data_IF_517335062042
#
_entry.id   IF_517335062042
#
_cell.length_a   1.000
_cell.length_b   1.000
_cell.length_c   1.000
_cell.angle_alpha   90.00
_cell.angle_beta   90.00
_cell.angle_gamma   90.00
#
_symmetry.space_group_name_H-M   'P 1'
#
loop_
_entity.id
_entity.type
_entity.pdbx_description
1 polymer ?
#
# COMPACT_ATOMS: atom_id res chain seq x y z
N UNK A 1 28.64 16.73 -2.34
CA UNK A 1 28.91 15.47 -1.60
C UNK A 1 28.67 14.07 -1.63
N UNK A 2 29.37 13.57 -2.71
CA UNK A 2 29.12 12.21 -3.13
C UNK A 2 28.38 10.88 -2.14
N UNK A 3 28.86 11.25 -0.64
CA UNK A 3 27.71 10.23 -0.02
C UNK A 3 26.47 10.45 0.03
N UNK A 4 25.77 11.74 0.30
CA UNK A 4 24.47 11.61 0.11
C UNK A 4 23.74 11.58 -0.93
N UNK A 5 24.22 11.34 -2.55
CA UNK A 5 24.00 11.06 -3.57
C UNK A 5 24.00 9.91 -3.44
N UNK A 6 24.55 8.91 -3.58
CA UNK A 6 24.90 7.46 -3.75
C UNK A 6 23.25 6.61 -2.19
N UNK A 7 23.02 7.68 -0.98
CA UNK A 7 22.08 7.21 -0.58
C UNK A 7 20.80 7.12 -0.88
N UNK A 8 20.29 8.28 -1.64
CA UNK A 8 19.25 8.79 -2.52
C UNK A 8 19.28 7.78 -3.48
N UNK A 9 19.86 7.58 -4.08
CA UNK A 9 19.70 6.53 -5.26
C UNK A 9 19.39 5.22 -5.06
N UNK A 10 20.00 5.16 -4.11
CA UNK A 10 19.83 3.11 -3.36
C UNK A 10 18.54 3.23 -2.62
N UNK A 11 17.89 4.10 -2.10
CA UNK A 11 16.62 4.25 -1.59
C UNK A 11 15.63 4.13 -2.81
N UNK A 12 15.63 5.49 -3.71
CA UNK A 12 14.67 5.31 -4.67
C UNK A 12 14.42 4.16 -5.41
N UNK A 13 15.98 3.14 -5.93
CA UNK A 13 15.77 2.14 -6.56
C UNK A 13 15.25 0.88 -6.42
N UNK A 14 15.31 0.64 -4.89
CA UNK A 14 14.69 -0.62 -3.73
C UNK A 14 13.24 0.15 -3.45
N UNK A 15 12.78 1.11 -4.20
CA UNK A 15 11.65 1.75 -3.78
C UNK A 15 10.83 1.33 -5.29
N UNK A 16 11.23 1.38 -5.75
CA UNK A 16 10.84 1.33 -7.24
C UNK A 16 10.57 -0.23 -7.46
N UNK A 17 12.20 -0.78 -7.06
CA UNK A 17 12.21 -2.77 -7.37
C UNK A 17 10.73 -2.89 -6.61
N UNK A 18 10.96 -2.94 -5.18
CA UNK A 18 9.47 -3.41 -4.45
C UNK A 18 7.90 -3.01 -4.81
N UNK A 19 7.77 -1.78 -5.20
CA UNK A 19 6.92 -1.57 -5.70
C UNK A 19 6.36 -1.61 -7.06
N UNK A 20 7.39 -1.80 -8.06
CA UNK A 20 6.95 -2.43 -9.79
C UNK A 20 5.90 -3.37 -9.30
N UNK A 21 5.23 -3.35 -10.44
CA UNK A 21 3.98 -4.41 -11.15
C UNK A 21 5.36 -5.87 -11.52
N UNK A 22 6.12 -5.79 -11.56
CA UNK A 22 7.22 -6.92 -12.13
C UNK A 22 7.95 -7.46 -10.27
N UNK A 23 7.60 -7.04 -9.32
CA UNK A 23 7.58 -7.68 -8.13
C UNK A 23 6.46 -9.04 -7.60
N UNK A 24 7.29 -9.62 -7.81
CA UNK A 24 5.99 -11.04 -7.43
C UNK A 24 5.52 -11.61 -6.01
N UNK A 25 4.37 -10.37 -5.78
CA UNK A 25 3.46 -10.40 -4.58
C UNK A 25 2.38 -10.39 -5.10
N UNK A 26 1.77 -10.81 -6.53
CA UNK A 26 0.44 -11.19 -6.89
C UNK A 26 -0.63 -9.40 -6.28
N UNK A 27 -0.17 -8.47 -6.75
CA UNK A 27 -0.68 -7.52 -6.44
C UNK A 27 -2.30 -7.14 -6.80
N UNK A 28 -2.76 -8.12 -7.71
CA UNK A 28 -4.28 -8.10 -7.53
C UNK A 28 -5.18 -8.57 -6.35
N UNK A 29 -4.45 -9.11 -5.33
CA UNK A 29 -5.54 -9.86 -3.90
C UNK A 29 -6.67 -8.71 -3.25
N UNK A 30 -6.32 -7.30 -3.57
CA UNK A 30 -7.06 -6.61 -2.71
C UNK A 30 -8.43 -6.05 -3.56
N UNK A 31 -8.27 -6.65 -4.81
CA UNK A 31 -9.58 -6.20 -5.88
C UNK A 31 -11.20 -6.52 -5.42
N UNK A 32 -11.07 -7.75 -4.48
CA UNK A 32 -12.41 -8.35 -4.74
C UNK A 32 -13.31 -7.27 -3.71
N UNK A 33 -13.11 -7.18 -3.14
CA UNK A 33 -14.15 -5.65 -2.68
C UNK A 33 -14.94 -4.87 -3.59
N UNK A 34 -13.43 -4.31 -4.23
CA UNK A 34 -13.64 -3.50 -5.58
C UNK A 34 -13.90 -3.74 -6.65
N UNK A 35 -14.04 -5.04 -6.91
CA UNK A 35 -14.42 -6.37 -8.03
C UNK A 35 -16.34 -6.00 -8.00
N UNK A 36 -16.48 -6.16 -6.51
CA UNK A 36 -17.98 -6.33 -6.54
C UNK A 36 -18.81 -5.52 -6.03
N UNK A 37 -18.00 -4.02 -5.73
CA UNK A 37 -19.25 -2.63 -5.95
C UNK A 37 -18.93 -2.91 -7.77
N UNK A 38 -18.02 -2.77 -8.53
CA UNK A 38 -18.48 -3.14 -9.90
C UNK A 38 -19.49 -3.90 -10.58
N UNK A 39 -19.51 -5.17 -10.39
CA UNK A 39 -20.23 -5.73 -10.61
C UNK A 39 -21.46 -5.54 -10.34
N UNK A 40 -22.09 -4.85 -8.94
CA UNK A 40 -23.34 -5.04 -7.97
C UNK A 40 -23.14 -3.40 -9.07
N UNK A 41 -22.78 -2.59 -9.93
CA UNK A 41 -23.00 -1.58 -10.34
C UNK A 41 -23.13 0.07 -9.22
N UNK A 42 -22.20 -0.23 -8.32
CA UNK A 42 -21.74 0.79 -7.17
C UNK A 42 -20.97 1.89 -8.08
N UNK A 43 -20.06 1.21 -8.86
CA UNK A 43 -18.91 2.40 -8.85
C UNK A 43 -19.18 1.99 -11.04
N UNK A 44 -19.27 3.04 -11.34
CA UNK A 44 -19.84 2.97 -12.81
C UNK A 44 -19.22 3.60 -13.72
N UNK A 45 -18.45 4.86 -13.10
CA UNK A 45 -18.18 5.97 -13.53
C UNK A 45 -16.75 6.67 -13.07
N UNK A 46 -15.88 7.67 -13.42
CA UNK A 46 -15.12 8.27 -12.90
C UNK A 46 -14.96 8.80 -11.75
N UNK A 47 -16.43 9.93 -11.53
CA UNK A 47 -16.82 10.29 -10.38
C UNK A 47 -16.86 9.43 -9.02
N UNK A 48 -17.85 8.17 -9.33
CA UNK A 48 -17.57 7.00 -8.28
C UNK A 48 -16.21 6.58 -8.15
N UNK A 49 -15.45 6.49 -8.61
CA UNK A 49 -13.99 5.53 -8.72
C UNK A 49 -13.54 6.80 -7.71
N UNK A 50 -13.08 8.20 -8.34
CA UNK A 50 -12.69 9.02 -7.41
C UNK A 50 -13.29 9.02 -5.84
N UNK A 51 -14.42 8.79 -5.30
CA UNK A 51 -14.92 8.95 -4.63
C UNK A 51 -14.73 7.84 -3.92
N UNK A 52 -14.75 6.69 -3.95
CA UNK A 52 -14.17 5.42 -3.43
C UNK A 52 -12.91 5.39 -2.92
N UNK A 53 -11.97 5.58 -4.24
CA UNK A 53 -10.73 6.31 -3.52
C UNK A 53 -10.21 7.26 -2.95
N UNK A 54 -11.03 8.00 -2.49
CA UNK A 54 -10.88 9.32 -1.50
C UNK A 54 -11.36 8.91 0.22
N UNK A 55 -12.14 7.81 0.21
CA UNK A 55 -12.97 7.55 1.30
C UNK A 55 -11.74 6.09 1.57
N UNK A 56 -10.73 5.72 1.17
CA UNK A 56 -9.76 4.94 1.02
C UNK A 56 -8.77 5.19 1.72
N UNK A 57 -8.02 6.48 0.71
CA UNK A 57 -7.26 6.93 1.34
C UNK A 57 -7.41 8.01 2.82
N UNK A 58 -8.41 8.47 2.54
CA UNK A 58 -8.80 9.17 4.49
C UNK A 58 -9.20 8.61 5.07
N UNK A 59 -10.35 7.22 4.86
CA UNK A 59 -11.27 6.65 6.24
C UNK A 59 -11.10 5.29 6.10
N UNK A 60 -10.21 4.81 5.08
CA UNK A 60 -10.08 3.65 5.13
C UNK A 60 -8.50 2.86 5.18
N UNK A 61 -8.49 2.02 4.12
CA UNK A 61 -7.22 0.61 4.35
C UNK A 61 -5.98 1.69 3.85
N UNK A 62 -5.88 3.06 3.77
CA UNK A 62 -4.40 3.66 3.38
C UNK A 62 -3.82 4.49 4.55
N UNK A 63 -5.12 4.92 5.02
CA UNK A 63 -5.00 5.70 6.41
C UNK A 63 -4.26 4.73 7.53
N UNK A 64 -5.05 3.46 7.64
CA UNK A 64 -4.59 2.60 8.47
C UNK A 64 -3.38 2.25 8.13
N UNK A 65 -3.71 1.50 6.98
CA UNK A 65 -1.60 0.98 6.07
C UNK A 65 -0.36 1.75 6.84
N UNK A 66 -0.53 3.08 6.26
CA UNK A 66 0.44 4.06 6.88
C UNK A 66 0.61 4.36 8.27
N UNK A 67 0.00 3.83 9.17
CA UNK A 67 -0.22 4.15 10.27
C UNK A 67 0.38 2.97 11.27
N UNK A 68 0.28 1.39 10.56
CA UNK A 68 0.57 0.68 11.04
C UNK A 68 2.02 0.62 10.57
N UNK A 69 2.00 1.07 9.40
CA UNK A 69 4.26 1.06 8.63
C UNK A 69 4.70 2.53 9.79
N UNK A 70 4.42 3.72 10.35
CA UNK A 70 4.47 4.47 10.99
C UNK A 70 5.15 3.73 12.30
N UNK A 71 4.10 3.80 12.97
CA UNK A 71 4.11 2.77 14.05
C UNK A 71 4.97 1.38 14.25
N UNK A 72 5.14 0.78 13.27
CA UNK A 72 5.99 -0.57 13.25
C UNK A 72 7.55 0.24 13.08
N UNK A 73 7.69 1.29 12.73
CA UNK A 73 9.17 2.02 12.85
C UNK A 73 9.06 2.30 13.76
N UNK A 74 8.16 2.85 14.76
CA UNK A 74 8.16 3.26 16.11
C UNK A 74 8.90 2.31 17.07
N UNK A 75 8.79 1.06 16.52
CA UNK A 75 8.67 -0.37 17.36
C UNK A 75 8.03 -0.66 18.12
N UNK A 76 6.94 -0.60 17.73
CA UNK A 76 5.62 -1.60 18.05
C UNK A 76 5.41 -2.65 17.39
N UNK A 77 4.93 -4.08 17.75
CA UNK A 77 4.66 -5.03 16.82
C UNK A 77 3.34 -5.35 16.88
N UNK A 78 2.67 -5.22 15.93
CA UNK A 78 1.24 -4.70 15.31
C UNK A 78 0.52 -6.40 14.78
N UNK A 79 1.57 -7.30 14.28
CA UNK A 79 1.08 -8.22 13.39
C UNK A 79 -0.11 -8.87 13.89
N UNK A 80 -0.11 -9.01 14.84
CA UNK A 80 -0.97 -10.01 15.80
C UNK A 80 -2.67 -9.08 15.93
N UNK A 81 -2.25 -7.89 16.12
CA UNK A 81 -3.34 -6.91 15.65
C UNK A 81 -4.18 -6.58 14.52
N UNK A 82 -3.16 -6.62 13.60
CA UNK A 82 -3.42 -6.16 12.03
C UNK A 82 -4.74 -7.91 11.88
N UNK A 83 -3.88 -8.67 12.11
CA UNK A 83 -4.76 -10.07 12.20
C UNK A 83 -6.16 -9.84 12.62
N UNK A 84 -6.66 -9.59 14.27
CA UNK A 84 -7.24 -9.03 14.72
C UNK A 84 -8.32 -8.23 14.45
N UNK A 85 -8.03 -7.12 13.69
CA UNK A 85 -8.31 -6.19 12.99
C UNK A 85 -9.44 -6.70 11.65
N UNK A 86 -8.57 -7.45 11.27
CA UNK A 86 -9.17 -7.62 9.66
C UNK A 86 -10.77 -8.20 9.49
N UNK A 87 -11.25 -7.33 9.22
CA UNK A 87 -13.16 -7.38 8.99
C UNK A 87 -13.55 -8.50 8.60
N UNK A 88 -12.77 -9.60 7.83
CA UNK A 88 -13.52 -10.84 7.15
C UNK A 88 -12.04 -11.50 7.15
N UNK A 89 -12.42 -13.05 6.99
CA UNK A 89 -11.39 -14.22 6.78
C UNK A 89 -10.54 -14.01 5.49
N UNK A 90 -11.65 -13.63 4.37
CA UNK A 90 -10.65 -13.13 3.01
C UNK A 90 -9.77 -12.22 2.88
N UNK A 91 -9.70 -10.83 3.67
CA UNK A 91 -8.94 -9.59 3.86
C UNK A 91 -7.75 -10.13 4.75
N UNK A 92 -8.09 -11.20 5.62
CA UNK A 92 -6.95 -11.63 6.35
C UNK A 92 -6.04 -12.41 5.77
N UNK A 93 -6.80 -13.66 4.56
CA UNK A 93 -5.83 -14.35 3.75
C UNK A 93 -4.97 -13.39 2.80
N UNK A 94 -5.59 -12.43 2.49
CA UNK A 94 -5.30 -11.20 1.29
C UNK A 94 -4.04 -10.97 1.90
N UNK A 95 -3.95 -10.13 2.95
CA UNK A 95 -2.63 -9.44 3.67
C UNK A 95 -2.00 -10.10 3.99
N UNK A 96 -1.75 -11.49 4.86
CA UNK A 96 -0.85 -12.80 4.89
C UNK A 96 -0.66 -13.18 3.46
N UNK A 97 -1.08 -13.27 2.20
CA UNK A 97 -0.61 -13.78 0.98
C UNK A 97 0.64 -12.68 0.55
N UNK A 98 0.00 -11.55 0.43
CA UNK A 98 1.02 -10.80 0.22
C UNK A 98 2.05 -10.55 1.12
N UNK A 99 1.81 -10.45 1.99
CA UNK A 99 3.19 -10.42 3.03
C UNK A 99 4.26 -11.16 3.13
N UNK A 100 3.65 -12.62 3.01
CA UNK A 100 4.06 -13.82 2.96
C UNK A 100 5.11 -13.74 1.50
N UNK A 101 4.62 -13.31 0.36
CA UNK A 101 5.35 -13.40 -0.84
C UNK A 101 6.43 -12.22 -1.02
N UNK A 102 6.07 -11.31 -0.28
CA UNK A 102 7.06 -9.95 -0.20
C UNK A 102 8.31 -10.30 0.36
N UNK A 103 7.52 -10.93 2.02
CA UNK A 103 8.96 -11.79 2.62
C UNK A 103 10.14 -12.44 2.21
N UNK A 104 9.12 -13.59 0.99
CA UNK A 104 9.90 -14.44 0.33
C UNK A 104 10.72 -14.07 -0.79
N UNK A 105 10.19 -12.97 -1.12
CA UNK A 105 11.20 -12.25 -2.36
C UNK A 105 12.71 -11.71 -1.33
N UNK A 106 12.12 -11.08 -0.79
CA UNK A 106 12.86 -10.38 0.41
C UNK A 106 14.49 -11.19 0.71
N UNK A 107 13.66 -12.89 1.26
CA UNK A 107 14.73 -13.63 1.79
C UNK A 107 15.20 -14.27 0.73
N UNK A 108 15.00 -14.58 -0.69
CA UNK A 108 15.30 -15.37 -1.66
C UNK A 108 16.35 -14.21 -2.43
N UNK A 109 16.24 -13.06 -2.99
CA UNK A 109 17.36 -12.51 -3.36
C UNK A 109 17.63 -11.26 -2.92
N UNK A 110 17.53 -10.45 -1.76
CA UNK A 110 17.64 -9.14 -0.80
C UNK A 110 18.59 -9.49 0.64
N UNK A 111 18.53 -11.46 1.14
CA UNK A 111 19.02 -12.03 1.84
C UNK A 111 18.24 -11.50 3.08
N UNK A 112 17.38 -10.83 3.47
CA UNK A 112 16.53 -10.32 4.51
C UNK A 112 15.86 -11.12 4.62
N UNK A 113 15.17 -11.57 5.94
CA UNK A 113 14.77 -12.77 6.82
C UNK A 113 13.74 -11.83 7.49
N UNK A 114 12.47 -12.07 7.17
CA UNK A 114 10.34 -11.74 8.44
C UNK A 114 10.53 -13.18 8.94
N UNK A 115 10.73 -13.32 9.72
CA UNK A 115 10.43 -14.65 10.20
C UNK A 115 8.71 -14.73 10.76
N UNK A 116 8.07 -16.29 10.05
CA UNK A 116 7.01 -16.20 10.00
C UNK A 116 5.33 -15.17 9.70
N UNK A 117 4.57 -15.68 9.87
CA UNK A 117 3.24 -15.31 9.03
C UNK A 117 3.13 -14.31 9.16
N UNK A 118 3.47 -13.08 8.05
CA UNK A 118 3.04 -11.34 8.19
C UNK A 118 2.26 -11.00 7.27
N UNK A 119 1.85 -9.91 8.02
CA UNK A 119 0.74 -8.59 7.10
C UNK A 119 1.55 -7.86 6.07
N UNK A 120 0.80 -7.21 5.41
CA UNK A 120 1.70 -6.85 4.11
C UNK A 120 2.40 -5.71 4.35
N UNK A 121 1.66 -4.59 5.41
CA UNK A 121 1.93 -3.34 5.38
C UNK A 121 3.35 -3.54 6.47
N UNK A 122 3.32 -5.06 7.18
CA UNK A 122 4.71 -4.85 8.39
C UNK A 122 5.66 -5.27 7.81
N UNK A 123 5.31 -6.35 6.67
CA UNK A 123 6.75 -6.97 6.10
C UNK A 123 7.31 -5.43 5.33
N UNK A 124 6.28 -5.00 4.45
CA UNK A 124 7.03 -3.60 3.96
C UNK A 124 7.75 -2.99 4.91
N UNK A 125 7.27 -2.54 6.38
CA UNK A 125 7.93 -1.65 7.02
C UNK A 125 8.99 -2.25 7.49
N UNK A 126 9.49 -3.70 8.07
CA UNK A 126 10.39 -4.38 8.58
C UNK A 126 11.45 -4.20 6.88
N UNK A 127 11.19 -4.52 6.16
CA UNK A 127 12.23 -3.89 5.03
C UNK A 127 12.63 -2.91 4.81
N UNK A 128 11.72 -1.76 4.78
CA UNK A 128 12.40 -0.51 5.05
C UNK A 128 13.09 -0.17 6.19
N UNK A 129 13.18 -0.49 7.69
CA UNK A 129 13.87 -0.13 8.50
C UNK A 129 15.19 -1.14 8.40
N UNK A 130 15.35 -2.11 8.23
CA UNK A 130 16.31 -2.60 7.95
C UNK A 130 17.14 -1.76 6.62
N UNK A 131 16.54 -1.75 6.05
CA UNK A 131 17.13 -0.80 5.03
C UNK A 131 17.29 0.84 4.53
N UNK A 132 17.05 1.08 5.75
CA UNK A 132 17.58 2.34 6.19
C UNK A 132 16.58 3.21 5.20
N UNK A 133 15.29 2.66 4.50
CA UNK A 133 14.31 3.65 3.95
C UNK A 133 13.74 4.55 4.92
N UNK A 134 13.63 5.60 4.34
CA UNK A 134 12.60 7.08 5.13
C UNK A 134 11.33 6.57 5.13
N UNK A 135 10.36 6.49 6.00
CA UNK A 135 9.64 6.38 6.55
C UNK A 135 8.36 7.56 5.59
N UNK A 136 8.87 8.64 5.13
CA UNK A 136 7.54 9.17 4.24
C UNK A 136 8.21 8.60 3.11
N UNK A 137 8.99 8.30 2.54
CA UNK A 137 9.10 7.64 0.82
C UNK A 137 8.92 6.36 0.87
N UNK A 138 8.59 5.37 1.42
CA UNK A 138 8.33 4.36 1.97
C UNK A 138 6.53 4.33 1.88
N UNK A 139 6.20 5.09 2.57
CA UNK A 139 4.78 5.38 2.85
C UNK A 139 4.44 5.85 1.16
N UNK A 140 4.74 6.91 0.96
CA UNK A 140 4.48 7.51 -0.37
C UNK A 140 4.35 6.57 -1.57
N UNK A 141 5.63 5.32 -1.70
CA UNK A 141 5.55 4.67 -2.49
C UNK A 141 4.37 3.37 -2.54
N UNK A 142 4.51 3.11 -1.21
CA UNK A 142 3.32 1.96 -0.73
C UNK A 142 2.06 2.67 -1.58
N UNK A 143 1.71 3.86 -0.97
CA UNK A 143 0.16 3.89 -1.17
C UNK A 143 0.13 4.31 -2.71
N UNK A 144 1.10 5.07 -3.24
CA UNK A 144 0.99 5.25 -4.82
C UNK A 144 1.11 4.13 -5.52
N UNK A 145 1.37 3.16 -5.42
CA UNK A 145 1.43 1.78 -5.90
C UNK A 145 -0.07 1.06 -5.72
N UNK A 146 -0.68 1.35 -4.63
CA UNK A 146 -2.27 0.31 -3.91
C UNK A 146 -2.86 0.83 -5.10
N UNK A 147 -3.00 2.51 -4.64
CA UNK A 147 -3.77 3.37 -5.52
C UNK A 147 -3.85 3.16 -6.94
N UNK A 148 -2.31 2.89 -7.95
CA UNK A 148 -2.29 2.77 -8.72
C UNK A 148 -2.88 1.03 -9.30
N UNK A 149 -2.53 0.15 -8.25
CA UNK A 149 -3.55 -0.81 -8.76
C UNK A 149 -4.84 -1.03 -8.94
N UNK A 150 -5.72 -0.28 -7.42
CA UNK A 150 -6.72 -0.11 -7.46
C UNK A 150 -7.47 0.70 -9.28
N UNK A 151 -6.88 1.71 -9.69
CA UNK A 151 -7.46 1.90 -10.75
C UNK A 151 -7.22 1.58 -11.70
N UNK A 152 -6.23 0.73 -12.16
CA UNK A 152 -5.93 -0.05 -13.08
C UNK A 152 -7.13 -0.94 -13.01
N UNK A 153 -7.33 -1.51 -11.87
CA UNK A 153 -8.70 -2.74 -12.28
C UNK A 153 -10.04 -2.07 -12.53
N UNK A 154 -10.39 -0.89 -11.90
CA UNK A 154 -11.79 0.04 -12.80
C UNK A 154 -11.46 0.33 -13.90
N UNK A 155 -10.39 0.18 -14.48
CA UNK A 155 -10.11 0.72 -16.32
C UNK A 155 -9.82 -0.89 -17.17
N UNK A 156 -10.27 -1.54 -16.30
CA UNK A 156 -9.70 -3.26 -16.39
C UNK A 156 -11.56 -3.71 -16.83
N UNK A 157 -12.62 -3.29 -15.78
CA UNK A 157 -13.27 -3.93 -15.44
C UNK A 157 -14.77 -2.97 -15.59
N UNK A 158 -14.37 -1.24 -15.96
CA UNK A 158 -15.13 -0.52 -16.04
C UNK A 158 -14.93 0.09 -17.39
N UNK A 159 -15.56 0.44 -18.39
CA UNK A 159 -15.35 1.17 -19.70
C UNK A 159 -14.72 2.30 -20.00
N UNK A 160 -13.67 2.91 -18.98
CA UNK A 160 -12.99 3.74 -18.74
C UNK A 160 -12.53 4.29 -19.37
N UNK A 161 -11.52 3.31 -20.11
CA UNK A 161 -10.59 3.78 -20.83
C UNK A 161 -9.02 4.49 -20.12
N UNK A 162 -7.89 4.51 -21.10
CA UNK A 162 -6.89 4.71 -20.45
C UNK A 162 -6.72 5.92 -19.87
N UNK A 163 -7.16 6.75 -20.76
CA UNK A 163 -7.32 7.95 -20.49
C UNK A 163 -8.25 8.47 -19.00
N UNK A 164 -9.12 8.06 -18.69
CA UNK A 164 -9.59 8.54 -17.62
C UNK A 164 -8.82 7.42 -16.81
N UNK A 165 -8.63 6.49 -16.86
CA UNK A 165 -7.30 6.15 -15.76
C UNK A 165 -6.57 6.61 -15.64
N UNK A 166 -5.64 8.05 -16.47
CA UNK A 166 -4.94 8.37 -15.79
C UNK A 166 -5.33 9.79 -15.28
N UNK A 167 -6.10 10.17 -15.48
CA UNK A 167 -6.79 11.17 -14.86
C UNK A 167 -7.74 10.99 -13.40
N UNK A 168 -7.85 9.86 -13.40
CA UNK A 168 -7.47 9.75 -12.01
C UNK A 168 -6.61 9.64 -11.20
N UNK A 169 -5.30 8.65 -11.87
CA UNK A 169 -4.02 9.13 -11.23
C UNK A 169 -3.44 10.41 -10.67
N UNK A 170 -4.07 11.31 -11.82
CA UNK A 170 -3.31 12.77 -11.72
C UNK A 170 -4.33 13.45 -10.03
N UNK A 171 -5.70 12.96 -10.08
CA UNK A 171 -6.61 13.56 -9.27
C UNK A 171 -6.61 13.15 -7.60
N UNK A 172 -5.66 12.28 -7.29
CA UNK A 172 -5.27 11.24 -6.24
C UNK A 172 -3.98 11.88 -6.11
N UNK A 173 -2.93 12.33 -6.43
CA UNK A 173 -1.46 12.81 -6.26
C UNK A 173 -1.61 13.57 -4.87
N UNK A 174 -2.48 14.65 -5.66
CA UNK A 174 -2.31 15.64 -3.97
C UNK A 174 -3.00 14.64 -2.48
N UNK A 175 -3.69 14.15 -2.67
CA UNK A 175 -4.84 13.70 -1.93
C UNK A 175 -3.86 12.56 -1.32
N UNK A 176 -3.02 11.94 -1.25
CA UNK A 176 -2.23 10.83 -1.45
C UNK A 176 -0.66 11.53 -0.68
N UNK A 177 -0.68 12.72 -1.12
CA UNK A 177 0.13 13.70 -0.77
C UNK A 177 -0.09 14.04 0.60
N UNK A 178 -1.35 14.30 0.60
CA UNK A 178 -2.06 15.16 2.28
C UNK A 178 -2.10 13.84 2.78
N UNK A 179 -2.34 12.43 2.72
CA UNK A 179 -2.40 11.95 3.97
C UNK A 179 -0.51 11.65 4.35
N UNK A 180 0.28 11.15 3.33
CA UNK A 180 1.79 11.31 3.77
C UNK A 180 1.78 12.52 4.61
N UNK A 181 2.04 13.45 4.53
CA UNK A 181 2.19 14.88 5.64
C UNK A 181 1.42 14.86 6.73
N UNK A 182 0.14 13.74 6.46
CA UNK A 182 -0.75 14.13 7.89
C UNK A 182 -0.22 13.11 8.61
N UNK A 183 0.68 12.20 7.83
CA UNK A 183 1.15 10.72 9.02
C UNK A 183 1.91 11.28 10.05
N UNK A 184 2.08 12.15 10.36
CA UNK A 184 3.08 12.85 11.25
C UNK A 184 2.23 12.93 12.68
N UNK A 185 0.61 13.54 12.57
CA UNK A 185 -0.06 13.18 13.51
C UNK A 185 -0.65 12.14 14.09
N UNK A 186 -0.48 11.31 13.41
CA UNK A 186 -1.47 9.89 13.65
C UNK A 186 -0.47 9.22 14.59
N UNK A 187 -1.40 8.22 15.33
CA UNK A 187 -1.67 7.44 16.21
C UNK A 187 -2.32 5.98 15.86
N UNK A 188 -1.92 5.10 16.94
CA UNK A 188 -2.85 3.91 16.92
C UNK A 188 -4.55 4.66 17.57
N UNK A 189 -4.66 5.46 18.23
CA UNK A 189 -5.64 5.92 18.54
C UNK A 189 -6.49 6.18 17.47
N UNK A 190 -6.30 6.46 16.03
CA UNK A 190 -6.38 7.07 15.07
C UNK A 190 -7.16 6.26 13.88
N UNK A 191 -6.53 4.34 14.14
CA UNK A 191 -7.36 3.38 13.35
C UNK A 191 -8.62 2.98 13.34
N UNK A 192 -9.23 2.81 12.32
CA UNK A 192 -10.51 3.13 12.24
C UNK A 192 -10.91 3.49 10.94
N UNK A 193 -12.31 3.40 10.34
CA UNK A 193 -12.69 3.92 9.23
C UNK A 193 -14.62 4.16 9.16
#
# INVERSE_FOLDING_TARGET
DKSFESDCFKELQLLQSWFSPSFPIGSYSYSHGLESLIEEKIIQNKSDVIEYLTGIIFNGTCKNDVIFIKCTYEGLELNDYIMALCASKERKIETLALGNAFAKSLKDSWKFEIPGNVAYPIAVAKAGINFNISLKNLSLFYIQSFISNLINICVKHIPLGQKVGQDCIIETLPKIEKLIKDMKHFSMDDIGG
#
